data_IF_038047777399
#
_entry.id   IF_038047777399
#
_cell.length_a   1.000
_cell.length_b   1.000
_cell.length_c   1.000
_cell.angle_alpha   90.00
_cell.angle_beta   90.00
_cell.angle_gamma   90.00
#
_symmetry.space_group_name_H-M   'P 1'
#
loop_
_entity.id
_entity.type
_entity.pdbx_description
1 polymer ?
#
# COMPACT_ATOMS: atom_id res chain seq x y z
N UNK A 1 -13.98 75.39 -46.37
CA UNK A 1 -13.66 74.80 -44.67
C UNK A 1 -14.69 73.64 -45.04
N UNK A 2 -13.76 72.45 -45.20
CA UNK A 2 -14.12 71.00 -45.85
C UNK A 2 -13.52 69.97 -44.57
N UNK A 3 -14.56 69.45 -44.08
CA UNK A 3 -14.42 68.58 -43.01
C UNK A 3 -13.60 67.06 -43.95
N UNK A 4 -12.92 66.40 -43.20
CA UNK A 4 -12.32 65.08 -43.71
C UNK A 4 -13.60 63.65 -43.01
N UNK A 5 -13.53 63.26 -43.97
CA UNK A 5 -14.45 61.65 -44.04
C UNK A 5 -13.97 60.73 -43.23
N UNK A 6 -14.24 60.30 -42.23
CA UNK A 6 -14.07 58.92 -40.80
C UNK A 6 -14.45 57.57 -42.22
N UNK A 7 -12.99 57.33 -42.35
CA UNK A 7 -13.08 55.74 -42.90
C UNK A 7 -13.26 55.00 -41.41
N UNK A 8 -14.13 54.41 -41.02
CA UNK A 8 -14.38 53.20 -40.27
C UNK A 8 -14.11 51.54 -40.92
N UNK A 9 -12.55 51.23 -40.68
CA UNK A 9 -12.20 50.26 -41.15
C UNK A 9 -12.67 48.92 -40.12
N UNK A 10 -13.75 48.34 -40.28
CA UNK A 10 -14.17 47.40 -39.66
C UNK A 10 -13.27 45.59 -40.14
N UNK A 11 -12.34 45.70 -39.20
CA UNK A 11 -11.78 44.56 -39.48
C UNK A 11 -12.13 43.20 -39.08
N UNK A 12 -13.29 42.19 -39.48
CA UNK A 12 -13.77 41.29 -38.92
C UNK A 12 -12.71 40.25 -38.75
N UNK A 13 -12.62 40.51 -37.04
CA UNK A 13 -11.72 39.07 -36.57
C UNK A 13 -11.84 38.14 -36.79
N UNK A 14 -11.32 37.20 -37.51
CA UNK A 14 -12.11 35.59 -37.72
C UNK A 14 -12.16 35.03 -36.25
N UNK A 15 -12.34 34.24 -36.12
CA UNK A 15 -11.75 33.13 -34.73
C UNK A 15 -10.62 32.65 -34.71
N UNK A 16 -10.08 31.99 -34.07
CA UNK A 16 -8.99 31.29 -33.97
C UNK A 16 -9.60 30.44 -34.69
N UNK A 17 -9.30 29.92 -35.68
CA UNK A 17 -8.92 28.33 -36.22
C UNK A 17 -8.46 27.26 -34.86
N UNK A 18 -9.78 26.23 -35.14
CA UNK A 18 -9.74 25.27 -33.57
C UNK A 18 -8.55 24.48 -34.33
N UNK A 19 -7.39 24.57 -33.70
CA UNK A 19 -6.34 23.60 -33.92
C UNK A 19 -6.66 22.43 -33.10
N UNK A 20 -6.95 21.24 -33.96
CA UNK A 20 -7.33 20.42 -34.24
C UNK A 20 -6.28 19.60 -33.12
N UNK A 21 -6.78 19.14 -31.98
CA UNK A 21 -5.97 18.58 -31.31
C UNK A 21 -5.68 16.97 -31.57
N UNK A 22 -4.43 16.92 -32.92
CA UNK A 22 -4.47 15.95 -33.12
C UNK A 22 -3.75 14.69 -31.91
N UNK A 23 -4.78 14.12 -30.90
CA UNK A 23 -4.20 13.26 -30.13
C UNK A 23 -3.65 12.10 -30.51
N UNK A 24 -2.72 12.30 -30.88
CA UNK A 24 -1.86 10.34 -31.21
C UNK A 24 -2.16 9.72 -29.88
N UNK A 25 -3.39 9.55 -29.88
CA UNK A 25 -3.72 8.31 -29.04
C UNK A 25 -2.74 6.89 -29.22
N UNK A 26 -2.13 6.63 -28.47
CA UNK A 26 -0.63 5.93 -28.12
C UNK A 26 -1.19 4.51 -28.63
N UNK A 27 -1.43 3.59 -29.03
CA UNK A 27 -1.87 2.75 -29.24
C UNK A 27 -2.28 1.74 -27.96
N UNK A 28 -3.33 1.16 -27.89
CA UNK A 28 -4.30 0.69 -26.77
C UNK A 28 -2.97 0.09 -25.97
N UNK A 29 -2.64 -1.07 -26.91
CA UNK A 29 -1.25 -2.19 -26.44
C UNK A 29 -0.57 -1.57 -25.90
N UNK A 30 0.41 -0.13 -26.12
CA UNK A 30 1.16 0.46 -25.76
C UNK A 30 1.04 1.46 -24.00
N UNK A 31 -0.20 1.55 -24.07
CA UNK A 31 -0.81 2.12 -22.76
C UNK A 31 -0.88 0.79 -21.53
N UNK A 32 -1.22 -0.38 -21.91
CA UNK A 32 -1.73 -1.42 -21.40
C UNK A 32 -0.22 -1.92 -20.97
N UNK A 33 1.02 -1.80 -21.79
CA UNK A 33 2.24 -2.35 -21.84
C UNK A 33 3.14 -1.42 -20.40
N UNK A 34 2.38 -0.17 -20.46
CA UNK A 34 3.18 0.38 -20.19
C UNK A 34 2.32 0.67 -18.28
N UNK A 35 1.13 0.39 -17.84
CA UNK A 35 0.56 0.19 -16.83
C UNK A 35 1.66 -0.74 -15.66
N UNK A 36 1.53 -0.80 -14.73
CA UNK A 36 2.23 -1.39 -13.36
C UNK A 36 1.34 -3.16 -13.41
N UNK A 37 0.34 -3.26 -13.56
CA UNK A 37 -0.27 -4.65 -13.72
C UNK A 37 0.18 -5.00 -14.45
N UNK A 38 0.20 -5.04 -16.15
CA UNK A 38 0.49 -6.40 -16.79
C UNK A 38 1.77 -6.30 -16.84
N UNK A 39 2.73 -5.74 -16.09
CA UNK A 39 4.15 -6.08 -15.83
C UNK A 39 3.78 -7.30 -14.62
N UNK A 40 3.31 -7.00 -13.72
CA UNK A 40 3.39 -7.33 -12.51
C UNK A 40 2.45 -8.76 -13.04
N UNK A 41 1.60 -8.76 -13.35
CA UNK A 41 1.27 -9.90 -13.88
C UNK A 41 1.65 -10.63 -14.43
N UNK A 42 2.82 -10.66 -15.61
CA UNK A 42 3.52 -11.20 -16.03
C UNK A 42 4.75 -11.84 -15.43
N UNK A 43 4.97 -11.22 -14.33
CA UNK A 43 6.32 -11.24 -13.62
C UNK A 43 6.01 -12.12 -12.69
N UNK A 44 4.39 -12.43 -11.75
CA UNK A 44 3.80 -13.41 -11.40
C UNK A 44 3.80 -14.70 -12.27
N UNK A 45 3.19 -14.63 -13.64
CA UNK A 45 3.06 -15.98 -14.41
C UNK A 45 4.49 -16.36 -14.75
N UNK A 46 5.55 -16.01 -14.82
CA UNK A 46 7.25 -16.65 -14.95
C UNK A 46 7.10 -16.99 -14.19
N UNK A 47 7.17 -16.38 -12.55
CA UNK A 47 7.70 -16.92 -11.39
C UNK A 47 6.92 -18.31 -10.93
N UNK A 48 5.33 -18.42 -11.66
CA UNK A 48 4.43 -19.02 -11.38
C UNK A 48 5.39 -20.23 -12.42
N UNK A 49 5.23 -20.46 -13.46
CA UNK A 49 6.06 -21.13 -14.81
C UNK A 49 6.91 -21.74 -14.13
N UNK A 50 8.02 -21.23 -13.91
CA UNK A 50 9.10 -21.27 -13.13
C UNK A 50 9.06 -22.37 -12.30
N UNK A 51 8.43 -22.09 -10.74
CA UNK A 51 7.95 -22.50 -9.73
C UNK A 51 7.25 -24.08 -10.06
N UNK A 52 6.30 -24.45 -10.94
CA UNK A 52 6.12 -25.57 -11.59
C UNK A 52 6.80 -26.60 -12.52
N UNK A 53 7.99 -25.89 -12.88
CA UNK A 53 8.97 -26.54 -13.43
C UNK A 53 9.82 -27.44 -12.79
N UNK A 54 10.04 -26.61 -11.41
CA UNK A 54 10.84 -27.49 -10.21
C UNK A 54 10.51 -28.22 -9.45
N UNK A 55 8.99 -28.28 -9.19
CA UNK A 55 8.04 -29.00 -7.62
C UNK A 55 6.87 -29.03 -8.30
N UNK A 56 6.39 -30.32 -8.19
CA UNK A 56 5.24 -30.96 -8.12
C UNK A 56 4.26 -29.93 -7.38
N UNK A 57 4.83 -29.94 -5.96
CA UNK A 57 4.26 -29.32 -5.07
C UNK A 57 3.23 -28.12 -5.46
N UNK A 58 3.92 -27.14 -6.10
CA UNK A 58 3.38 -25.90 -6.86
C UNK A 58 1.78 -25.86 -7.53
N UNK A 59 1.84 -27.12 -8.01
CA UNK A 59 0.73 -27.38 -8.94
C UNK A 59 -0.43 -27.86 -8.23
N UNK A 60 -0.10 -27.89 -6.55
CA UNK A 60 -1.31 -28.29 -6.02
C UNK A 60 -2.47 -27.20 -5.05
N UNK A 61 -3.86 -27.66 -4.99
CA UNK A 61 -4.51 -25.89 -4.95
C UNK A 61 -4.04 -25.67 -3.37
N UNK A 62 -3.69 -27.03 -2.60
CA UNK A 62 -3.32 -26.35 -1.06
C UNK A 62 -2.34 -25.36 -1.03
N UNK A 63 -1.64 -25.46 -1.67
CA UNK A 63 -0.42 -24.54 -1.63
C UNK A 63 -0.63 -23.07 -2.06
N UNK A 64 -1.59 -22.77 -3.21
CA UNK A 64 -2.04 -21.36 -3.73
C UNK A 64 -3.18 -20.88 -2.54
N UNK A 65 -3.86 -21.71 -2.03
CA UNK A 65 -4.67 -21.65 -0.51
C UNK A 65 -4.04 -21.04 0.56
N UNK A 66 -2.68 -21.82 0.43
CA UNK A 66 -1.49 -21.34 1.66
C UNK A 66 -1.30 -19.75 1.04
N UNK A 67 -0.69 -19.70 -0.08
CA UNK A 67 -0.13 -18.54 -0.90
C UNK A 67 -1.38 -17.71 -0.75
N UNK A 68 -2.31 -17.42 -1.17
CA UNK A 68 -3.25 -16.11 -0.99
C UNK A 68 -3.54 -16.13 0.60
N UNK A 69 -4.27 -17.08 1.75
CA UNK A 69 -3.75 -17.29 3.12
C UNK A 69 -2.75 -16.29 3.56
N UNK A 70 -1.55 -15.91 3.44
CA UNK A 70 -0.63 -15.78 3.42
C UNK A 70 -0.28 -14.05 3.00
N UNK A 71 -0.61 -13.97 1.67
CA UNK A 71 -1.13 -12.59 0.93
C UNK A 71 -1.88 -11.80 1.55
N UNK A 72 -2.78 -12.21 2.62
CA UNK A 72 -3.98 -11.73 3.04
C UNK A 72 -3.56 -10.56 3.84
N UNK A 73 -2.53 -11.26 5.07
CA UNK A 73 -2.20 -10.23 6.13
C UNK A 73 -1.70 -8.93 5.14
N UNK A 74 -0.81 -9.03 4.34
CA UNK A 74 0.30 -8.72 3.53
C UNK A 74 -0.33 -7.85 2.87
N UNK A 75 -1.60 -8.01 1.87
CA UNK A 75 -2.79 -7.29 1.04
C UNK A 75 -3.02 -6.16 2.38
N UNK A 76 -4.15 -6.65 3.32
CA UNK A 76 -4.34 -5.56 4.28
C UNK A 76 -3.05 -4.18 4.73
N UNK A 77 -2.26 -4.60 5.32
CA UNK A 77 -1.22 -3.75 5.23
C UNK A 77 -0.43 -3.06 4.10
N UNK A 78 -0.39 -3.67 2.84
CA UNK A 78 0.22 -2.91 2.12
C UNK A 78 -1.20 -2.02 0.97
N UNK A 79 -2.09 -2.52 1.60
CA UNK A 79 -2.93 -1.11 0.63
C UNK A 79 -3.13 0.09 1.49
N UNK A 80 -3.16 0.07 3.36
CA UNK A 80 -3.30 1.23 3.91
C UNK A 80 -1.44 1.88 3.91
N UNK A 81 -0.56 0.96 3.81
CA UNK A 81 0.74 1.75 3.28
C UNK A 81 0.68 2.25 1.93
N UNK A 82 0.13 1.89 0.78
CA UNK A 82 0.06 2.35 -0.22
C UNK A 82 -0.59 3.47 -0.54
N UNK A 83 -1.96 3.89 0.48
CA UNK A 83 -2.65 5.33 0.61
C UNK A 83 -1.57 6.23 1.13
N UNK A 84 -1.24 5.79 2.13
CA UNK A 84 0.29 6.33 2.59
C UNK A 84 0.83 7.85 2.17
N UNK A 85 1.57 6.06 1.19
CA UNK A 85 2.72 6.91 -0.04
C UNK A 85 1.59 7.70 -0.68
N UNK A 86 0.38 7.24 -1.73
CA UNK A 86 0.01 8.64 -2.18
C UNK A 86 -0.29 9.61 -1.60
N UNK A 87 -0.42 9.79 -0.52
CA UNK A 87 -0.51 10.48 0.44
C UNK A 87 0.63 11.70 0.61
N UNK A 88 1.68 10.90 0.16
CA UNK A 88 2.98 11.30 0.61
C UNK A 88 3.45 11.29 1.84
N UNK A 89 3.37 10.34 2.25
CA UNK A 89 3.40 9.85 3.61
C UNK A 89 4.74 8.16 3.33
N UNK A 90 5.17 8.31 4.48
CA UNK A 90 5.79 7.02 4.55
C UNK A 90 5.87 6.39 5.77
N UNK A 91 4.93 4.73 6.03
CA UNK A 91 5.13 4.58 7.24
C UNK A 91 5.92 2.91 7.21
N UNK A 92 6.61 3.18 8.07
CA UNK A 92 7.94 1.89 8.54
C UNK A 92 7.34 1.15 9.72
N UNK A 93 6.33 1.79 10.57
CA UNK A 93 6.03 1.09 12.03
C UNK A 93 5.09 0.14 11.79
N UNK A 94 4.77 -0.29 10.75
CA UNK A 94 3.68 -1.02 10.64
C UNK A 94 4.29 -2.71 10.81
N UNK A 95 4.89 -2.86 10.95
CA UNK A 95 5.55 -4.19 11.04
C UNK A 95 5.11 -4.41 12.92
N UNK A 96 5.70 -3.02 13.29
CA UNK A 96 6.00 -3.47 15.09
C UNK A 96 4.68 -3.32 15.54
N UNK A 97 4.24 -2.45 14.77
CA UNK A 97 1.90 -2.31 15.34
C UNK A 97 1.34 -3.01 14.71
N UNK A 98 2.03 -4.17 13.55
CA UNK A 98 1.35 -5.65 13.39
C UNK A 98 2.20 -6.52 14.84
N UNK A 99 2.71 -6.61 15.27
CA UNK A 99 3.17 -7.06 16.54
C UNK A 99 2.49 -6.97 18.05
N UNK A 100 2.42 -5.31 17.85
CA UNK A 100 1.65 -5.56 18.92
C UNK A 100 -0.13 -5.42 19.03
N UNK A 101 -0.83 -5.38 17.81
CA UNK A 101 -1.86 -5.57 17.58
C UNK A 101 -2.12 -7.02 17.92
N UNK A 102 -1.73 -8.06 17.19
CA UNK A 102 -1.45 -9.36 17.39
C UNK A 102 -1.31 -9.59 18.93
N UNK A 103 -0.46 -9.10 19.58
CA UNK A 103 -0.11 -9.06 21.33
C UNK A 103 -1.43 -8.97 22.03
N UNK A 104 -1.65 -7.49 22.17
CA UNK A 104 -2.57 -6.88 22.73
C UNK A 104 -4.15 -7.39 22.33
N UNK A 105 -4.48 -8.37 21.29
CA UNK A 105 -5.85 -9.14 20.92
C UNK A 105 -5.25 -10.34 21.98
N UNK A 106 -3.77 -10.84 21.53
CA UNK A 106 -3.72 -12.19 22.32
C UNK A 106 -4.01 -12.12 23.96
N UNK A 107 -3.78 -11.29 24.28
CA UNK A 107 -3.66 -10.83 25.93
C UNK A 107 -5.19 -10.76 26.17
N UNK A 108 -6.04 -9.74 25.80
CA UNK A 108 -7.77 -9.83 25.85
C UNK A 108 -8.53 -11.13 25.50
N UNK A 109 -8.03 -11.99 24.52
CA UNK A 109 -8.39 -13.24 24.61
C UNK A 109 -7.59 -13.74 25.35
N UNK A 110 -7.08 -14.60 25.66
CA UNK A 110 -6.06 -15.25 26.97
C UNK A 110 -7.00 -15.19 27.96
N UNK A 111 -7.50 -13.53 28.65
CA UNK A 111 -8.19 -13.32 29.51
C UNK A 111 -9.35 -13.27 29.33
N UNK A 112 -9.94 -13.88 28.36
CA UNK A 112 -11.75 -14.51 28.32
C UNK A 112 -12.31 -13.48 27.47
N UNK A 113 -11.36 -12.31 27.35
CA UNK A 113 -12.35 -10.96 26.59
C UNK A 113 -13.11 -11.59 25.21
N UNK A 114 -14.45 -11.18 24.96
CA UNK A 114 -14.80 -11.78 23.64
C UNK A 114 -13.94 -11.04 22.18
N UNK A 115 -13.96 -12.01 21.34
CA UNK A 115 -13.33 -12.13 20.25
C UNK A 115 -13.40 -10.58 19.84
N UNK A 116 -14.60 -9.86 19.68
CA UNK A 116 -14.83 -8.15 18.99
C UNK A 116 -14.18 -7.31 19.92
N UNK A 117 -14.06 -7.24 21.45
CA UNK A 117 -13.23 -6.77 22.51
C UNK A 117 -11.80 -6.94 22.13
N UNK A 118 -11.19 -8.29 22.21
CA UNK A 118 -9.99 -8.68 21.38
C UNK A 118 -9.36 -7.86 20.06
N UNK A 119 -10.40 -8.11 19.17
CA UNK A 119 -9.97 -7.13 17.68
C UNK A 119 -9.52 -5.62 18.11
N UNK A 120 -10.98 -5.09 18.06
CA UNK A 120 -10.96 -3.87 18.66
C UNK A 120 -9.70 -3.24 19.21
N UNK A 121 -9.47 -4.11 20.79
CA UNK A 121 -8.58 -3.71 21.75
C UNK A 121 -7.14 -3.32 20.69
N UNK A 122 -6.85 -4.48 20.15
CA UNK A 122 -5.47 -4.52 19.11
C UNK A 122 -5.44 -3.69 18.23
N UNK A 123 -7.10 -3.12 17.59
CA UNK A 123 -6.64 -2.67 16.32
C UNK A 123 -6.21 -1.22 17.21
N UNK A 124 -7.01 -0.79 18.02
CA UNK A 124 -7.07 0.69 18.81
C UNK A 124 -5.51 1.29 19.42
N UNK A 125 -5.24 0.10 19.30
CA UNK A 125 -3.29 0.10 19.63
C UNK A 125 -2.65 0.59 18.47
N UNK A 126 -3.02 0.01 17.49
CA UNK A 126 -2.66 0.46 16.57
C UNK A 126 -3.14 1.89 15.21
N UNK A 127 -4.29 2.44 15.69
CA UNK A 127 -4.93 3.45 15.66
C UNK A 127 -4.20 4.68 16.56
N UNK A 128 -3.76 4.19 17.55
CA UNK A 128 -3.09 5.26 18.83
C UNK A 128 -1.85 5.28 18.37
N UNK A 129 -0.80 4.23 17.72
CA UNK A 129 0.49 4.74 17.48
C UNK A 129 0.61 5.48 16.06
N UNK A 130 -1.08 5.15 15.16
CA UNK A 130 -0.72 5.63 13.85
C UNK A 130 -0.91 7.43 14.28
N UNK A 131 -1.62 7.54 15.15
CA UNK A 131 -2.19 9.17 15.85
C UNK A 131 -1.09 9.75 15.87
N UNK A 132 -0.06 8.90 17.04
CA UNK A 132 1.17 9.64 17.62
C UNK A 132 1.94 9.91 16.36
N UNK A 133 2.13 9.08 15.47
CA UNK A 133 3.35 9.40 14.20
C UNK A 133 2.61 10.18 13.24
N UNK A 134 1.39 11.02 12.82
CA UNK A 134 0.51 11.64 12.27
C UNK A 134 0.66 12.61 12.75
N UNK A 135 0.70 12.73 14.40
CA UNK A 135 0.44 14.11 14.94
C UNK A 135 2.03 14.82 14.87
N UNK A 136 3.04 13.86 15.03
CA UNK A 136 4.69 13.83 15.26
C UNK A 136 5.03 14.51 13.46
N UNK A 137 4.49 13.94 12.85
CA UNK A 137 5.15 14.72 11.27
C UNK A 137 4.39 15.60 11.05
N UNK A 138 2.67 15.94 11.52
CA UNK A 138 2.44 16.69 10.67
C UNK A 138 2.77 18.32 11.83
N UNK A 139 2.54 18.49 13.01
CA UNK A 139 3.21 19.29 13.61
C UNK A 139 4.31 20.15 14.19
N UNK A 140 5.09 18.73 14.11
CA UNK A 140 6.68 19.15 14.54
C UNK A 140 7.33 19.06 13.43
N UNK A 141 6.62 18.91 12.10
CA UNK A 141 7.36 18.89 10.83
C UNK A 141 8.75 17.90 10.50
N UNK A 142 8.62 17.25 11.90
CA UNK A 142 9.70 15.72 11.50
C UNK A 142 9.38 14.74 10.48
N UNK A 143 10.56 14.54 9.60
CA UNK A 143 10.36 13.56 8.69
C UNK A 143 9.84 12.30 8.75
N UNK A 144 8.95 11.86 8.01
CA UNK A 144 7.96 10.69 8.56
C UNK A 144 8.67 9.86 8.56
N UNK A 145 10.21 8.90 7.58
CA UNK A 145 11.01 8.19 7.62
C UNK A 145 11.37 8.31 9.09
N UNK A 146 11.69 9.18 9.66
CA UNK A 146 12.27 9.70 10.90
C UNK A 146 11.42 9.02 12.15
N UNK A 147 10.23 9.54 12.05
CA UNK A 147 9.55 9.33 13.01
C UNK A 147 8.96 7.85 13.43
N UNK A 148 8.61 7.00 11.91
CA UNK A 148 7.85 6.21 11.93
C UNK A 148 9.04 4.67 12.09
N UNK A 149 10.40 4.94 11.90
CA UNK A 149 11.72 3.70 12.59
C UNK A 149 11.92 3.82 13.84
N UNK A 150 11.81 5.63 14.58
CA UNK A 150 11.85 5.72 16.16
C UNK A 150 10.70 5.11 16.46
N UNK A 151 9.46 5.00 15.89
CA UNK A 151 8.33 4.01 16.47
C UNK A 151 8.38 2.92 15.87
N UNK A 152 9.23 2.17 14.82
CA UNK A 152 8.96 0.76 14.92
C UNK A 152 10.40 0.18 16.13
N UNK A 153 11.39 0.75 16.35
CA UNK A 153 11.68 -0.02 17.47
C UNK A 153 11.01 0.49 18.58
N UNK A 154 10.64 1.91 19.05
CA UNK A 154 10.06 2.34 20.05
C UNK A 154 8.72 1.02 20.68
N UNK A 155 7.97 0.33 19.69
CA UNK A 155 6.75 0.03 19.53
C UNK A 155 7.64 -1.60 19.90
N UNK A 156 8.17 -2.16 18.66
CA UNK A 156 9.00 -3.20 19.09
C UNK A 156 9.42 -3.26 20.49
N UNK A 157 10.27 -2.43 20.76
CA UNK A 157 10.98 -2.61 22.36
C UNK A 157 9.87 -3.08 23.44
N UNK A 158 9.11 -1.97 23.40
CA UNK A 158 7.60 -2.07 24.55
C UNK A 158 6.72 -3.56 24.28
N UNK A 159 6.82 -4.27 23.25
CA UNK A 159 6.09 -5.41 22.75
C UNK A 159 6.94 -6.49 23.40
N UNK A 160 8.22 -6.84 22.94
CA UNK A 160 9.43 -7.72 23.83
C UNK A 160 8.86 -7.25 25.12
N UNK A 161 9.08 -6.27 25.62
CA UNK A 161 9.62 -5.97 27.36
C UNK A 161 8.12 -6.38 27.69
N UNK A 162 6.79 -6.27 27.79
CA UNK A 162 6.03 -6.48 28.09
C UNK A 162 5.58 -7.77 27.75
N UNK A 163 5.99 -8.50 26.97
CA UNK A 163 5.65 -10.31 26.99
C UNK A 163 7.17 -10.69 27.42
N UNK A 164 8.10 -10.19 27.37
CA UNK A 164 8.96 -10.97 28.41
C UNK A 164 10.15 -11.61 26.99
N UNK A 165 9.45 -11.26 25.37
CA UNK A 165 10.16 -11.95 24.74
C UNK A 165 9.06 -13.46 24.09
N UNK A 166 7.96 -13.70 25.26
CA UNK A 166 7.13 -14.90 25.11
C UNK A 166 5.80 -14.59 23.97
N UNK A 167 6.13 -15.87 23.26
CA UNK A 167 4.19 -15.89 23.26
C UNK A 167 2.98 -15.81 24.39
N UNK A 168 2.29 -15.27 23.58
CA UNK A 168 0.55 -15.55 24.74
C UNK A 168 0.18 -16.60 23.63
N UNK A 169 -0.27 -17.86 24.70
CA UNK A 169 -1.44 -18.99 23.83
C UNK A 169 -1.22 -19.78 25.15
N UNK A 170 -2.24 -21.45 24.57
CA UNK A 170 -2.79 -21.21 23.54
C UNK A 170 -4.24 -19.96 23.44
N UNK A 171 -4.74 -19.61 22.46
CA UNK A 171 -6.09 -18.82 22.62
C UNK A 171 -7.27 -19.24 22.47
N UNK A 172 -8.34 -18.75 23.20
CA UNK A 172 -9.52 -19.40 22.98
C UNK A 172 -10.12 -20.10 21.50
N UNK A 173 -10.71 -20.70 21.50
CA UNK A 173 -11.23 -21.23 19.92
C UNK A 173 -12.43 -20.57 19.53
N UNK A 174 -13.26 -19.72 20.43
CA UNK A 174 -13.91 -18.47 20.11
C UNK A 174 -13.43 -17.29 19.45
N UNK A 175 -12.49 -16.74 19.55
CA UNK A 175 -10.72 -15.96 18.84
C UNK A 175 -10.45 -16.43 18.25
N UNK A 176 -9.92 -17.61 17.58
CA UNK A 176 -9.39 -18.37 16.75
C UNK A 176 -10.07 -18.94 14.96
N UNK A 177 -11.51 -18.94 15.52
CA UNK A 177 -12.19 -19.31 14.78
C UNK A 177 -12.16 -18.42 13.41
N UNK A 178 -12.11 -17.17 13.34
CA UNK A 178 -11.76 -16.38 12.06
C UNK A 178 -10.48 -16.16 11.54
N UNK A 179 -9.18 -16.94 11.97
CA UNK A 179 -7.89 -16.79 11.54
C UNK A 179 -7.76 -18.24 10.90
N UNK A 180 -8.76 -19.90 11.57
CA UNK A 180 -8.64 -21.14 10.85
C UNK A 180 -9.49 -21.71 10.63
N UNK A 181 -10.58 -21.19 10.76
CA UNK A 181 -11.71 -21.45 10.01
C UNK A 181 -11.86 -21.30 8.22
N UNK A 182 -12.67 -21.98 7.41
CA UNK A 182 -12.79 -21.80 5.68
C UNK A 182 -14.30 -21.67 5.60
N UNK A 183 -14.91 -21.14 4.79
CA UNK A 183 -16.00 -21.25 3.98
C UNK A 183 -16.05 -21.50 2.61
N UNK A 184 -16.81 -22.49 2.39
CA UNK A 184 -16.47 -23.39 0.80
C UNK A 184 -15.13 -23.39 0.73
N UNK A 185 -14.62 -23.72 1.42
CA UNK A 185 -13.03 -24.59 0.88
C UNK A 185 -12.00 -23.38 0.84
N UNK A 186 -12.40 -21.58 1.12
CA UNK A 186 -11.29 -20.90 1.22
C UNK A 186 -11.35 -20.25 2.82
N UNK A 187 -9.93 -19.94 2.84
CA UNK A 187 -9.98 -19.38 4.32
C UNK A 187 -10.43 -18.06 4.76
N UNK A 188 -11.21 -17.54 5.68
CA UNK A 188 -11.95 -16.53 6.03
C UNK A 188 -11.16 -15.28 5.65
N UNK A 189 -10.12 -15.30 6.34
CA UNK A 189 -8.99 -14.50 6.37
C UNK A 189 -8.95 -13.62 4.35
N UNK A 190 -9.19 -14.50 3.42
CA UNK A 190 -8.79 -14.15 2.21
C UNK A 190 -10.28 -12.88 2.15
N UNK A 191 -11.49 -13.67 2.67
CA UNK A 191 -12.53 -12.69 2.43
C UNK A 191 -11.89 -11.56 3.50
N UNK A 192 -12.10 -11.73 4.26
CA UNK A 192 -11.69 -10.02 4.96
C UNK A 192 -10.96 -9.62 4.30
N UNK A 193 -9.63 -9.62 3.78
CA UNK A 193 -8.55 -8.94 3.63
C UNK A 193 -9.13 -8.14 1.84
N UNK A 194 -9.87 -9.48 0.97
CA UNK A 194 -10.54 -8.80 -0.01
C UNK A 194 -11.64 -7.57 0.53
N UNK A 195 -12.78 -7.51 1.60
CA UNK A 195 -13.40 -6.72 1.63
C UNK A 195 -12.58 -5.55 1.80
N UNK A 196 -11.70 -5.73 2.95
CA UNK A 196 -10.76 -4.41 3.01
C UNK A 196 -10.10 -3.89 2.05
N UNK A 197 -9.55 -4.46 1.05
CA UNK A 197 -9.06 -4.01 -0.41
C UNK A 197 -10.19 -3.28 -1.12
N UNK A 198 -11.41 -3.99 -0.81
CA UNK A 198 -12.71 -3.21 -1.86
C UNK A 198 -13.18 -2.04 -1.12
N UNK A 199 -12.97 -1.79 0.18
CA UNK A 199 -13.19 -0.64 0.71
C UNK A 199 -12.77 0.53 0.13
N UNK A 200 -11.48 -0.08 0.58
CA UNK A 200 -10.14 0.98 0.48
C UNK A 200 -10.19 1.39 -1.03
N UNK A 201 -10.34 0.45 -1.99
CA UNK A 201 -10.40 0.88 -3.40
C UNK A 201 -11.89 1.71 -3.57
N UNK A 202 -12.52 1.43 -3.29
CA UNK A 202 -13.93 2.80 -3.20
C UNK A 202 -13.66 3.76 -2.57
N UNK A 203 -13.07 3.78 -1.51
CA UNK A 203 -12.30 4.53 -0.69
C UNK A 203 -11.61 5.73 -1.61
N UNK A 204 -10.55 4.71 -2.52
CA UNK A 204 -9.52 5.85 -3.34
C UNK A 204 -9.90 6.45 -4.58
N UNK A 205 -10.60 5.64 -5.11
CA UNK A 205 -11.41 5.99 -6.16
C UNK A 205 -13.05 6.47 -6.61
N UNK A 206 -13.51 6.13 -5.37
CA UNK A 206 -14.88 6.57 -5.77
C UNK A 206 -15.60 7.52 -5.16
N UNK A 207 -14.66 8.68 -4.34
CA UNK A 207 -14.71 9.34 -3.23
C UNK A 207 -14.18 10.72 -3.57
N UNK A 208 -14.21 11.66 -2.62
CA UNK A 208 -13.83 13.01 -2.98
C UNK A 208 -12.74 12.78 -1.88
N UNK A 209 -12.19 11.99 -1.12
CA UNK A 209 -11.45 11.78 0.06
C UNK A 209 -10.66 11.23 -1.07
N UNK A 210 -10.74 10.45 -2.21
CA UNK A 210 -9.60 9.83 -2.61
C UNK A 210 -8.59 10.75 -3.45
N UNK A 211 -9.93 11.81 -4.04
CA UNK A 211 -8.97 12.48 -4.69
C UNK A 211 -8.28 13.70 -3.72
N UNK A 212 -8.71 13.97 -2.53
CA UNK A 212 -7.62 14.93 -1.48
C UNK A 212 -6.37 14.60 -1.66
N UNK A 213 -6.31 13.00 -0.95
CA UNK A 213 -5.49 12.03 -0.81
C UNK A 213 -4.17 11.83 -2.16
N UNK A 214 -4.52 11.99 -2.93
CA UNK A 214 -4.14 12.18 -4.48
C UNK A 214 -3.62 13.88 -4.28
N UNK A 215 -4.66 14.59 -4.27
CA UNK A 215 -3.66 15.94 -4.40
C UNK A 215 -2.74 16.41 -3.53
N UNK A 216 -3.18 16.09 -1.91
CA UNK A 216 -2.09 16.21 -0.85
C UNK A 216 -0.65 15.49 -1.26
N UNK A 217 -0.85 14.48 -2.07
CA UNK A 217 0.57 13.35 -2.17
C UNK A 217 1.67 14.41 -3.01
N UNK A 218 0.28 14.92 -4.55
CA UNK A 218 1.19 15.48 -5.84
C UNK A 218 1.90 16.67 -5.35
N UNK A 219 1.43 17.51 -4.54
CA UNK A 219 1.60 18.95 -3.86
C UNK A 219 0.98 19.57 -2.60
N UNK A 220 1.30 19.48 -1.73
CA UNK A 220 0.59 19.77 -0.01
C UNK A 220 0.59 21.39 -0.16
N UNK A 221 1.35 21.60 -0.75
CA UNK A 221 1.22 23.38 -0.70
C UNK A 221 0.00 23.90 -1.65
N UNK A 222 -0.27 23.31 -2.74
CA UNK A 222 -1.32 23.78 -3.53
C UNK A 222 -2.61 22.98 -3.10
N UNK A 223 -2.61 21.84 -2.67
CA UNK A 223 -3.45 21.57 -1.94
C UNK A 223 -4.40 21.76 -0.50
N UNK A 224 -3.37 22.87 -0.07
CA UNK A 224 -3.65 23.74 1.11
C UNK A 224 -4.17 24.57 0.63
N UNK A 225 -4.14 25.51 -0.42
CA UNK A 225 -4.10 26.89 -1.11
C UNK A 225 -5.85 26.26 -1.80
N UNK A 226 -6.27 25.14 -2.40
CA UNK A 226 -7.50 24.72 -2.94
C UNK A 226 -8.30 24.59 -1.32
N UNK A 227 -8.03 24.44 0.04
CA UNK A 227 -9.11 24.48 0.87
C UNK A 227 -8.89 22.92 1.69
N UNK A 228 -8.08 22.23 0.86
CA UNK A 228 -7.69 20.59 1.96
C UNK A 228 -7.58 21.32 3.28
N UNK A 229 -7.40 20.27 4.28
CA UNK A 229 -7.44 20.51 5.19
C UNK A 229 -6.22 19.01 5.61
N UNK A 230 -5.11 19.78 4.89
CA UNK A 230 -3.84 18.74 4.50
C UNK A 230 -3.08 18.17 6.28
N UNK A 231 -2.99 18.60 7.25
CA UNK A 231 -3.00 18.29 8.25
C UNK A 231 -3.66 16.89 8.79
N UNK A 232 -5.02 17.06 9.09
CA UNK A 232 -6.17 16.46 9.72
C UNK A 232 -6.02 15.42 8.63
N UNK A 233 -6.18 15.52 7.45
CA UNK A 233 -5.72 13.99 6.57
C UNK A 233 -4.74 13.34 6.49
N UNK A 234 -3.81 13.95 6.56
CA UNK A 234 -2.71 13.27 6.64
C UNK A 234 -1.92 12.29 7.98
N UNK A 235 -2.85 13.01 9.13
CA UNK A 235 -3.24 12.26 10.02
C UNK A 235 -4.13 11.45 10.16
N UNK A 236 -5.01 11.10 9.75
CA UNK A 236 -5.96 10.01 9.74
C UNK A 236 -5.46 9.25 8.57
N UNK A 237 -4.83 9.46 7.86
CA UNK A 237 -3.68 8.32 7.03
C UNK A 237 -3.30 7.46 7.90
N UNK A 238 -2.14 8.30 8.92
CA UNK A 238 -1.15 7.68 9.54
C UNK A 238 -2.13 6.40 10.66
N UNK A 239 -3.73 6.98 11.51
CA UNK A 239 -3.95 6.22 11.69
C UNK A 239 -4.95 5.08 11.19
N UNK A 240 -5.45 5.16 9.98
CA UNK A 240 -6.07 4.01 9.14
C UNK A 240 -5.02 2.99 9.00
N UNK A 241 -3.38 3.47 8.81
CA UNK A 241 -2.54 2.72 8.41
C UNK A 241 -2.18 1.73 9.42
N UNK A 242 -1.89 2.32 10.82
CA UNK A 242 -2.02 1.88 11.67
C UNK A 242 -2.71 0.66 12.41
N UNK A 243 -3.98 1.00 12.23
CA UNK A 243 -5.08 0.56 12.40
C UNK A 243 -5.24 -0.79 12.05
N UNK A 244 -5.15 -0.69 10.81
CA UNK A 244 -5.10 -1.64 9.60
C UNK A 244 -3.61 -3.04 9.69
N UNK A 245 -2.64 -1.96 10.07
CA UNK A 245 -1.67 -3.27 10.34
C UNK A 245 -1.76 -4.10 11.90
N UNK A 246 -2.58 -3.41 13.07
CA UNK A 246 -2.55 -3.91 13.53
C UNK A 246 -4.25 -5.29 13.84
N UNK A 247 -5.15 -4.47 12.87
CA UNK A 247 -5.80 -5.49 12.88
C UNK A 247 -5.49 -7.05 12.04
N UNK A 248 -4.65 -6.98 11.27
CA UNK A 248 -3.93 -7.89 10.50
C UNK A 248 -2.66 -8.77 11.41
N UNK A 249 -2.01 -8.31 12.02
CA UNK A 249 -1.81 -8.63 13.43
C UNK A 249 -2.80 -9.85 14.34
N UNK A 250 -4.19 -8.96 14.43
CA UNK A 250 -5.02 -9.62 15.70
C UNK A 250 -5.69 -11.20 14.87
N UNK A 251 -6.01 -10.75 13.45
CA UNK A 251 -5.76 -11.90 12.81
C UNK A 251 -5.05 -12.79 12.40
N UNK A 252 -3.54 -12.43 11.97
CA UNK A 252 -2.39 -13.50 12.37
C UNK A 252 -2.51 -14.34 13.27
N UNK A 253 -2.80 -13.81 14.77
CA UNK A 253 -2.64 -14.07 16.03
C UNK A 253 -3.82 -15.48 16.50
N UNK A 254 -5.00 -15.26 15.79
CA UNK A 254 -5.99 -15.40 15.38
C UNK A 254 -5.79 -17.18 14.28
N UNK A 255 -5.07 -16.67 13.63
CA UNK A 255 -4.71 -17.83 12.47
C UNK A 255 -3.64 -19.13 13.44
N UNK A 256 -2.93 -18.62 13.92
CA UNK A 256 -1.57 -19.22 14.95
C UNK A 256 -2.29 -19.78 15.97
N UNK A 257 -3.09 -18.94 16.48
CA UNK A 257 -3.74 -19.40 18.22
C UNK A 257 -3.19 -19.08 18.80
N UNK A 258 -2.05 -17.90 18.62
CA UNK A 258 -1.11 -17.64 19.40
C UNK A 258 -0.58 -15.96 19.22
N UNK A 259 -0.37 -15.34 19.89
CA UNK A 259 0.28 -14.18 19.64
C UNK A 259 1.71 -14.20 19.84
N UNK A 260 2.42 -13.43 19.01
CA UNK A 260 4.37 -13.56 19.31
C UNK A 260 4.95 -11.94 18.99
N UNK A 261 5.89 -11.77 19.85
CA UNK A 261 6.27 -10.29 19.74
C UNK A 261 7.14 -10.52 18.33
N UNK A 262 7.63 -11.63 17.80
CA UNK A 262 8.58 -11.54 16.53
C UNK A 262 7.68 -11.31 15.18
N UNK A 263 6.28 -11.40 15.52
CA UNK A 263 5.36 -11.37 14.34
C UNK A 263 5.25 -10.11 13.66
N UNK A 264 5.27 -9.70 12.47
CA UNK A 264 5.72 -8.50 11.77
C UNK A 264 6.91 -7.84 11.56
N UNK A 265 8.12 -9.09 11.69
CA UNK A 265 9.17 -8.13 11.80
C UNK A 265 9.70 -8.37 9.81
N UNK A 266 9.73 -7.37 9.32
CA UNK A 266 10.25 -7.14 7.78
C UNK A 266 9.27 -6.91 6.99
N UNK A 267 7.89 -6.83 7.99
CA UNK A 267 6.78 -6.54 6.54
C UNK A 267 6.27 -5.29 6.23
N UNK A 268 7.38 -4.38 7.24
CA UNK A 268 7.26 -2.98 6.62
C UNK A 268 7.95 -2.98 5.89
N UNK A 269 8.76 -3.47 5.22
CA UNK A 269 9.52 -3.56 3.62
C UNK A 269 8.80 -4.41 2.57
N UNK A 270 8.60 -5.24 3.13
CA UNK A 270 7.73 -6.65 2.07
C UNK A 270 6.40 -5.32 1.86
N UNK A 271 5.47 -4.34 2.61
CA UNK A 271 4.17 -4.55 2.24
C UNK A 271 4.64 -3.04 1.56
N UNK A 272 5.87 -2.26 1.78
CA UNK A 272 6.33 -1.17 0.74
C UNK A 272 6.27 -1.40 -0.50
N UNK A 273 7.38 -2.99 -0.36
CA UNK A 273 7.84 -3.26 -1.80
C UNK A 273 6.40 -3.58 -2.93
N UNK A 274 5.48 -4.50 -1.74
CA UNK A 274 4.06 -4.81 -2.52
C UNK A 274 3.46 -3.70 -3.50
N UNK A 275 3.48 -2.40 -2.49
CA UNK A 275 3.09 -1.42 -2.87
C UNK A 275 3.38 -0.80 -3.97
N UNK A 276 5.07 -0.43 -3.91
CA UNK A 276 5.59 0.10 -5.29
C UNK A 276 5.96 -0.69 -6.49
N UNK A 277 5.77 -2.10 -6.01
CA UNK A 277 5.74 -3.00 -7.51
C UNK A 277 4.68 -2.83 -7.87
N UNK A 278 3.15 -2.65 -7.28
CA UNK A 278 2.13 -2.38 -7.51
C UNK A 278 1.33 -1.41 -8.11
N UNK A 279 2.47 -0.32 -8.28
CA UNK A 279 2.48 0.84 -9.15
C UNK A 279 2.16 2.01 -8.62
N UNK A 280 2.56 2.25 -7.36
CA UNK A 280 2.33 3.41 -6.12
C UNK A 280 3.72 4.06 -5.98
N UNK A 281 3.68 4.95 -6.14
CA UNK A 281 4.80 6.23 -6.72
C UNK A 281 5.29 6.75 -5.15
N UNK A 282 6.53 6.46 -4.74
CA UNK A 282 7.69 7.06 -3.40
C UNK A 282 6.88 8.57 -3.34
N UNK A 283 6.73 9.25 -4.37
CA UNK A 283 7.25 10.39 -4.54
C UNK A 283 5.52 11.27 -4.01
N UNK A 284 4.31 10.21 -3.93
CA UNK A 284 3.34 10.76 -4.12
C UNK A 284 2.18 10.71 -4.98
N UNK A 285 1.21 11.21 -4.96
CA UNK A 285 0.34 11.40 -5.97
C UNK A 285 -0.62 10.52 -7.02
N UNK A 286 0.51 9.54 -6.91
CA UNK A 286 -0.02 8.35 -7.97
C UNK A 286 0.03 6.80 -7.32
N UNK A 287 -0.82 6.30 -7.52
CA UNK A 287 -1.01 4.34 -6.90
C UNK A 287 -2.34 4.22 -7.47
N UNK A 288 -2.55 2.78 -7.20
CA UNK A 288 -3.62 1.99 -7.34
C UNK A 288 -3.79 0.83 -6.23
N UNK A 289 -5.11 0.51 -5.78
CA UNK A 289 -4.87 -0.21 -4.52
C UNK A 289 -5.15 -1.99 -5.56
N UNK A 290 -6.15 -1.98 -6.59
CA UNK A 290 -5.27 -3.47 -7.13
C UNK A 290 -3.61 -3.83 -7.04
N UNK A 291 -3.03 -2.81 -7.57
CA UNK A 291 -1.84 -2.80 -7.94
C UNK A 291 -1.19 -3.25 -6.32
N UNK A 292 -1.55 -2.55 -5.11
CA UNK A 292 -0.80 -3.15 -3.92
C UNK A 292 -1.39 -4.35 -3.78
N UNK A 293 -2.76 -4.73 -3.87
CA UNK A 293 -3.10 -6.61 -3.86
C UNK A 293 -2.07 -6.95 -4.36
N UNK A 294 -1.76 -6.95 -5.83
CA UNK A 294 -1.49 -7.90 -6.89
C UNK A 294 0.37 -7.83 -6.55
N UNK A 295 0.65 -6.91 -5.87
CA UNK A 295 1.98 -6.35 -5.44
C UNK A 295 2.58 -7.72 -3.73
N UNK A 296 1.23 -7.82 -3.12
CA UNK A 296 1.35 -8.50 -2.06
C UNK A 296 0.96 -9.84 -2.44
N UNK A 297 0.05 -10.14 -3.24
CA UNK A 297 0.42 -11.52 -3.89
C UNK A 297 1.46 -12.02 -4.09
N UNK A 298 2.24 -11.13 -5.12
CA UNK A 298 3.96 -11.29 -5.73
C UNK A 298 4.86 -11.66 -4.65
N UNK A 299 4.60 -10.73 -3.47
CA UNK A 299 5.57 -11.67 -2.18
C UNK A 299 5.27 -12.40 -1.52
N UNK A 300 4.17 -13.01 -1.78
CA UNK A 300 3.69 -13.88 -0.96
C UNK A 300 3.83 -15.36 -2.02
N UNK A 301 4.01 -14.97 -2.85
CA UNK A 301 3.93 -16.16 -3.99
C UNK A 301 5.96 -16.32 -3.84
N UNK A 302 6.95 -15.05 -4.03
CA UNK A 302 8.05 -15.03 -4.05
C UNK A 302 8.63 -15.91 -2.22
N UNK A 303 7.73 -15.55 -1.33
CA UNK A 303 8.30 -16.07 -0.41
C UNK A 303 8.18 -17.81 -0.02
N UNK A 304 6.56 -18.14 -0.28
CA UNK A 304 6.26 -19.62 -0.38
C UNK A 304 6.99 -20.38 -1.64
N UNK A 305 7.67 -19.41 -2.38
CA UNK A 305 8.24 -20.18 -3.48
C UNK A 305 9.93 -20.27 -3.33
N UNK A 306 10.18 -19.95 -2.87
CA UNK A 306 11.84 -20.19 -1.75
C UNK A 306 11.81 -21.13 -1.14
N UNK A 307 10.48 -21.13 0.22
CA UNK A 307 10.66 -21.75 0.69
C UNK A 307 10.60 -23.43 0.07
N UNK A 308 9.62 -23.31 -0.94
CA UNK A 308 9.35 -24.86 -1.61
C UNK A 308 10.49 -25.41 -2.14
N UNK A 309 11.79 -24.30 -2.91
CA UNK A 309 13.23 -24.20 -3.28
C UNK A 309 13.77 -24.77 -2.19
N UNK A 310 13.57 -25.32 -0.78
CA UNK A 310 14.50 -25.39 0.37
C UNK A 310 15.16 -24.47 0.10
N UNK A 311 15.26 -23.12 0.02
CA UNK A 311 15.86 -21.97 0.08
C UNK A 311 16.23 -21.38 1.66
N UNK A 312 17.31 -21.15 2.45
CA UNK A 312 17.35 -21.09 3.35
C UNK A 312 16.46 -19.70 3.55
N UNK A 313 15.50 -19.38 4.59
CA UNK A 313 14.46 -18.25 5.31
C UNK A 313 15.37 -16.80 5.19
N UNK A 314 16.98 -17.02 5.76
CA UNK A 314 17.30 -16.01 5.52
C UNK A 314 17.84 -15.63 4.57
N UNK A 315 17.29 -16.03 3.35
CA UNK A 315 17.44 -15.35 1.93
C UNK A 315 16.27 -14.80 1.46
N UNK A 316 15.49 -14.78 1.92
CA UNK A 316 13.99 -14.20 1.62
C UNK A 316 14.04 -12.43 2.12
N UNK A 317 14.77 -12.28 3.45
CA UNK A 317 14.71 -10.69 3.37
C UNK A 317 15.90 -10.36 2.23
N UNK A 318 16.92 -11.15 2.04
CA UNK A 318 17.62 -10.83 0.59
C UNK A 318 16.79 -10.62 -0.40
N UNK A 319 15.89 -11.46 -0.54
CA UNK A 319 15.20 -11.28 -1.94
C UNK A 319 14.33 -10.36 -1.71
N UNK A 320 13.57 -10.27 -0.56
CA UNK A 320 12.49 -8.82 -0.51
C UNK A 320 13.42 -7.41 -0.50
N UNK A 321 14.37 -6.69 -0.36
CA UNK A 321 15.54 -6.25 -0.32
C UNK A 321 16.05 -5.86 -1.63
N UNK A 322 16.38 -6.83 -2.88
CA UNK A 322 16.63 -6.95 -4.12
C UNK A 322 15.57 -6.51 -4.98
N UNK A 323 14.27 -6.94 -4.58
CA UNK A 323 13.00 -7.05 -5.27
C UNK A 323 12.56 -5.53 -4.77
N UNK A 324 12.89 -4.73 -3.78
CA UNK A 324 12.75 -3.01 -3.11
C UNK A 324 13.16 -2.21 -3.98
N UNK A 325 14.52 -2.45 -4.25
CA UNK A 325 15.38 -1.92 -4.92
C UNK A 325 15.31 -1.68 -6.38
N UNK A 326 14.55 -2.58 -6.64
CA UNK A 326 14.52 -3.10 -8.26
C UNK A 326 13.53 -2.28 -8.60
N UNK A 327 12.34 -2.48 -7.76
CA UNK A 327 10.71 -1.76 -8.16
C UNK A 327 10.97 -0.20 -7.73
N UNK A 328 11.75 0.53 -6.91
CA UNK A 328 12.11 1.77 -6.52
C UNK A 328 12.63 2.60 -7.71
N UNK A 329 13.91 1.34 -8.73
CA UNK A 329 14.71 1.67 -9.24
C UNK A 329 13.87 2.30 -10.92
N UNK A 330 13.10 0.85 -11.05
CA UNK A 330 11.89 1.27 -11.78
C UNK A 330 10.78 2.57 -11.84
N UNK A 331 10.72 2.52 -10.46
CA UNK A 331 9.81 3.70 -10.36
C UNK A 331 10.62 4.98 -10.59
N UNK A 332 11.59 5.03 -10.70
CA UNK A 332 12.32 6.22 -10.75
C UNK A 332 12.75 6.28 -12.39
N UNK A 333 12.65 5.48 -12.93
CA UNK A 333 13.01 6.01 -14.32
C UNK A 333 11.96 5.92 -15.15
N UNK A 334 10.72 5.32 -15.13
CA UNK A 334 9.43 5.48 -15.26
C UNK A 334 8.84 7.28 -15.36
N UNK A 335 9.50 7.75 -13.80
CA UNK A 335 9.26 9.34 -13.47
C UNK A 335 10.21 10.06 -14.51
N UNK A 336 11.20 9.62 -14.79
CA UNK A 336 12.44 10.33 -15.62
C UNK A 336 11.50 10.57 -17.18
N UNK A 337 10.91 9.44 -17.87
CA UNK A 337 10.29 9.33 -19.01
C UNK A 337 9.48 10.23 -19.07
N UNK A 338 8.23 10.08 -18.00
CA UNK A 338 7.26 10.88 -17.67
C UNK A 338 7.69 12.59 -17.85
N UNK A 339 8.37 13.29 -17.29
CA UNK A 339 8.90 14.42 -17.40
C UNK A 339 9.60 14.94 -18.65
N UNK A 340 10.63 13.90 -19.02
CA UNK A 340 11.18 14.23 -20.54
C UNK A 340 9.78 14.16 -21.23
N UNK A 341 9.25 13.50 -21.54
CA UNK A 341 7.54 13.57 -22.43
C UNK A 341 7.10 14.90 -22.45
N UNK A 342 6.62 15.40 -21.04
CA UNK A 342 5.95 16.67 -20.88
C UNK A 342 7.09 17.91 -21.53
N UNK A 343 8.53 17.75 -21.09
CA UNK A 343 8.99 19.06 -21.75
C UNK A 343 9.24 18.80 -23.66
N UNK A 344 9.16 17.86 -23.34
CA UNK A 344 9.33 17.83 -25.17
C UNK A 344 7.76 18.32 -25.71
N UNK A 345 6.82 17.95 -24.90
CA UNK A 345 5.61 18.18 -25.41
C UNK A 345 4.84 20.22 -25.53
N UNK A 346 5.98 20.53 -24.44
CA UNK A 346 6.09 22.07 -24.00
C UNK A 346 6.72 22.68 -25.00
N UNK A 347 8.12 22.28 -25.17
CA UNK A 347 9.05 22.70 -26.09
C UNK A 347 8.00 22.75 -27.71
N UNK A 348 7.32 21.68 -28.21
CA UNK A 348 7.00 21.58 -29.48
C UNK A 348 5.45 22.94 -29.76
N UNK A 349 4.96 22.72 -28.38
CA UNK A 349 4.10 23.63 -28.25
C UNK A 349 4.69 25.47 -28.43
N UNK A 350 5.45 25.44 -28.26
CA UNK A 350 6.72 26.92 -27.97
C UNK A 350 7.06 27.13 -29.09
N UNK A 351 7.45 26.26 -29.87
CA UNK A 351 7.81 26.13 -32.11
C UNK A 351 6.86 26.09 -32.34
N UNK A 352 5.54 25.79 -32.22
CA UNK A 352 4.36 26.22 -33.11
C UNK A 352 3.46 27.68 -33.05
#
# INVERSE_FOLDING_TARGET
MSLPETVTNTSRSQPPDRVAAGETRLPALRRIALSPSPVLALTIGLFVLYGLTQTSSFASGQVWINIFRDASFTTIVATFVAIVIIGGGLDLSVGSVFAAGAMVSAELAYHGQSPFVAFAGGTMVGAAVGLINGIIVNYFGIPAIIVTLGTLFGVRSLVVHFSQGQPIGPLPTSFTTIGQQDFLGVPYIIYVALAVAIVAYLLLHATTLGWNIRALGANREAARRFGIRVRALSICLYVCCGAAAAFAGALQAARLGAGSPALGSGLELTAIAAAIIGGTSIAGGLGTIPGAVLGAVLMSVLGTGLILLHVDSTLEDLATGVVLVLAAGLDQLRRRQMFRRSARHARAAENA
#
